data_IF_492160356066
#
_entry.id   IF_492160356066
#
_cell.length_a   1.000
_cell.length_b   1.000
_cell.length_c   1.000
_cell.angle_alpha   90.00
_cell.angle_beta   90.00
_cell.angle_gamma   90.00
#
_symmetry.space_group_name_H-M   'P 1'
#
loop_
_entity.id
_entity.type
_entity.pdbx_description
1 polymer ?
#
# COMPACT_ATOMS: atom_id res chain seq x y z
N UNK A 1 3.61 -3.30 -5.44
CA UNK A 1 3.54 -2.44 -3.87
C UNK A 1 4.03 -1.60 -3.37
N UNK A 2 3.24 -0.75 -2.31
CA UNK A 2 4.27 0.72 -2.06
C UNK A 2 5.69 0.63 -1.70
N UNK A 3 5.74 -0.49 -0.55
CA UNK A 3 6.74 -0.80 -0.41
C UNK A 3 8.02 -1.32 -1.57
N UNK A 4 7.92 -1.96 -2.43
CA UNK A 4 8.93 -2.35 -3.21
C UNK A 4 9.14 -0.90 -4.11
N UNK A 5 8.16 -0.09 -4.18
CA UNK A 5 8.52 1.23 -4.65
C UNK A 5 9.23 2.43 -4.23
N UNK A 6 9.17 2.03 -2.88
CA UNK A 6 10.23 2.96 -1.92
C UNK A 6 11.49 2.48 -1.79
N UNK A 7 11.51 1.50 -2.24
CA UNK A 7 13.10 0.75 -2.19
C UNK A 7 13.94 0.48 -3.63
N UNK A 8 12.90 0.87 -4.22
CA UNK A 8 13.20 0.39 -6.16
C UNK A 8 14.03 1.68 -6.50
N UNK A 9 12.87 3.03 -6.29
CA UNK A 9 12.68 4.25 -6.90
C UNK A 9 12.92 5.15 -5.99
N UNK A 10 13.97 5.14 -5.37
CA UNK A 10 14.68 6.31 -4.03
C UNK A 10 14.54 7.28 -4.20
N UNK A 11 15.02 7.96 -5.83
CA UNK A 11 14.52 9.75 -5.75
C UNK A 11 13.08 9.58 -5.98
N UNK A 12 12.13 9.14 -6.16
CA UNK A 12 11.23 9.46 -6.58
C UNK A 12 10.07 9.17 -4.90
N UNK A 13 10.74 8.52 -3.70
CA UNK A 13 10.44 7.64 -3.27
C UNK A 13 10.76 9.44 -2.33
N UNK A 14 11.55 9.84 -2.03
CA UNK A 14 12.44 10.55 -1.44
C UNK A 14 11.89 12.14 -1.63
N UNK A 15 11.50 12.51 -3.31
CA UNK A 15 10.83 13.32 -3.57
C UNK A 15 9.40 13.45 -2.91
N UNK A 16 8.42 12.25 -2.78
CA UNK A 16 7.39 12.41 -2.32
C UNK A 16 7.63 12.22 -0.51
N UNK A 17 8.64 11.54 -0.08
CA UNK A 17 8.47 12.34 1.36
C UNK A 17 8.46 13.83 1.66
N UNK A 18 9.44 14.32 0.79
CA UNK A 18 9.59 15.56 1.30
C UNK A 18 8.57 16.76 0.79
N UNK A 19 7.70 15.97 -0.25
CA UNK A 19 6.65 17.05 -0.23
C UNK A 19 5.58 16.91 0.13
N UNK A 20 5.14 15.53 0.57
CA UNK A 20 4.26 14.80 1.33
C UNK A 20 3.63 14.99 2.85
N UNK A 21 4.96 14.83 3.12
CA UNK A 21 5.26 14.16 4.61
C UNK A 21 6.22 15.50 5.60
N UNK A 22 7.25 16.25 4.65
CA UNK A 22 7.93 17.50 5.33
C UNK A 22 9.57 17.42 5.44
N UNK A 23 10.13 18.25 6.12
CA UNK A 23 11.57 18.04 6.91
C UNK A 23 12.31 17.02 7.29
N UNK A 24 13.47 16.21 6.74
CA UNK A 24 14.06 15.51 7.54
C UNK A 24 14.37 14.48 6.10
N UNK A 25 14.98 13.72 6.75
CA UNK A 25 15.52 12.25 5.56
C UNK A 25 14.50 11.19 5.55
N UNK A 26 14.66 11.09 4.68
CA UNK A 26 13.58 9.74 4.14
C UNK A 26 13.95 8.28 4.52
N UNK A 27 12.84 7.49 5.30
CA UNK A 27 13.73 6.68 5.84
C UNK A 27 14.27 5.22 4.82
N UNK A 28 15.11 4.65 5.30
CA UNK A 28 15.70 3.82 4.88
C UNK A 28 15.19 2.23 4.91
N UNK A 29 14.04 2.09 3.82
CA UNK A 29 13.45 1.22 3.96
C UNK A 29 12.07 1.67 4.47
N UNK A 30 11.01 1.39 4.02
CA UNK A 30 9.78 2.38 4.27
C UNK A 30 8.57 1.20 5.51
N UNK A 31 8.79 2.10 6.58
CA UNK A 31 8.15 2.16 7.73
C UNK A 31 6.63 2.07 7.05
N UNK A 32 5.76 0.76 7.83
CA UNK A 32 4.00 0.70 8.01
C UNK A 32 3.40 1.83 7.55
N UNK A 33 3.82 3.24 8.44
CA UNK A 33 3.04 4.46 8.46
C UNK A 33 3.14 4.86 6.86
N UNK A 34 3.95 5.03 6.14
CA UNK A 34 4.19 5.40 4.88
C UNK A 34 3.12 4.95 3.82
N UNK A 35 3.31 4.14 3.79
CA UNK A 35 2.33 3.01 2.99
C UNK A 35 0.87 3.28 3.72
N UNK A 36 0.73 3.15 4.80
CA UNK A 36 -0.79 3.40 5.62
C UNK A 36 -0.91 5.30 4.56
N UNK A 37 -0.14 6.20 4.51
CA UNK A 37 0.05 7.54 4.49
C UNK A 37 -0.25 7.31 2.99
N UNK A 38 0.21 6.77 2.18
CA UNK A 38 -0.38 6.54 0.68
C UNK A 38 -1.75 6.01 0.27
N UNK A 39 -2.17 4.89 1.01
CA UNK A 39 -3.06 4.72 0.48
C UNK A 39 -4.35 5.97 1.18
N UNK A 40 -4.21 6.60 2.36
CA UNK A 40 -4.92 7.44 2.87
C UNK A 40 -5.20 8.83 1.64
N UNK A 41 -4.35 8.96 1.37
CA UNK A 41 -4.17 10.19 0.26
C UNK A 41 -5.00 9.95 -0.77
N UNK A 42 -5.01 8.63 -1.25
CA UNK A 42 -5.84 7.92 -2.25
C UNK A 42 -6.98 7.97 -1.42
N UNK A 43 -7.54 8.27 -0.43
CA UNK A 43 -8.96 7.68 -0.24
C UNK A 43 -9.35 9.39 0.38
N UNK A 44 -8.32 10.14 0.26
CA UNK A 44 -8.56 11.62 1.00
C UNK A 44 -8.83 12.28 -0.85
N UNK A 45 -8.38 11.71 -2.29
CA UNK A 45 -8.38 12.36 -3.04
C UNK A 45 -9.62 12.67 -4.04
N UNK A 46 -10.08 13.67 -4.51
CA UNK A 46 -11.33 14.26 -5.43
C UNK A 46 -11.85 13.10 -6.22
N UNK A 47 -10.38 12.27 -6.77
CA UNK A 47 -10.88 11.43 -7.67
C UNK A 47 -12.61 10.28 -7.34
N UNK A 48 -13.19 10.04 -8.34
CA UNK A 48 -14.56 9.25 -8.25
C UNK A 48 -14.39 8.09 -7.57
N UNK A 49 -12.82 7.37 -8.10
CA UNK A 49 -12.88 6.22 -7.51
C UNK A 49 -11.26 6.00 -7.04
N UNK A 50 -11.36 5.21 -6.23
CA UNK A 50 -10.20 4.95 -5.15
C UNK A 50 -9.87 3.34 -5.50
N UNK A 51 -8.97 2.88 -6.22
CA UNK A 51 -8.79 1.61 -6.56
C UNK A 51 -7.34 1.12 -6.33
N UNK A 52 -6.97 0.18 -5.01
CA UNK A 52 -5.71 0.29 -4.85
C UNK A 52 -5.27 -1.45 -4.70
N UNK A 53 -4.56 -1.66 -5.31
CA UNK A 53 -3.77 -3.15 -5.14
C UNK A 53 -3.80 -3.91 -3.94
N UNK A 54 -4.13 -5.47 -3.83
CA UNK A 54 -4.20 -5.72 -2.14
C UNK A 54 -2.76 -6.08 -1.87
N UNK A 55 -1.97 -5.99 -2.51
CA UNK A 55 -0.84 -6.08 -1.80
C UNK A 55 -0.19 -4.44 -1.03
N UNK A 56 -1.00 -3.34 -1.90
CA UNK A 56 -0.42 -2.21 -0.73
C UNK A 56 -1.32 -1.76 0.26
N UNK A 57 -2.23 -2.48 0.55
CA UNK A 57 -3.62 -2.56 1.57
C UNK A 57 -2.65 -3.72 2.58
N UNK A 58 -1.99 -4.45 2.37
CA UNK A 58 -1.61 -5.37 3.19
C UNK A 58 -0.05 -4.70 3.48
N UNK A 59 0.66 -4.19 2.73
CA UNK A 59 1.74 -3.65 3.30
C UNK A 59 1.83 -2.43 3.87
N UNK A 60 0.25 -2.07 4.18
CA UNK A 60 0.48 -1.17 5.60
C UNK A 60 0.58 -1.64 6.72
N UNK A 61 0.61 -2.62 7.05
CA UNK A 61 0.86 -3.71 8.42
C UNK A 61 1.85 -4.49 8.51
N UNK A 62 2.81 -4.08 9.22
CA UNK A 62 4.05 -4.94 9.22
C UNK A 62 3.84 -6.53 9.47
N UNK A 63 3.13 -7.04 10.32
CA UNK A 63 3.31 -8.44 10.26
C UNK A 63 1.71 -9.58 9.30
N UNK A 64 1.25 -8.15 8.26
CA UNK A 64 0.55 -9.17 7.12
C UNK A 64 1.49 -8.86 6.05
N UNK A 65 2.08 -8.02 6.12
CA UNK A 65 2.97 -7.81 4.86
C UNK A 65 4.30 -9.19 4.42
N UNK A 66 4.53 -9.33 3.28
CA UNK A 66 5.65 -10.68 2.68
C UNK A 66 6.93 -9.61 3.44
N UNK A 67 7.84 -11.01 4.01
CA UNK A 67 8.98 -10.58 3.95
C UNK A 67 9.82 -9.92 3.01
N UNK A 68 9.79 -10.19 2.31
CA UNK A 68 10.59 -10.01 0.93
C UNK A 68 9.40 -8.89 -0.29
N UNK A 69 9.69 -7.72 -0.39
CA UNK A 69 8.47 -6.66 -1.05
C UNK A 69 8.41 -7.03 -2.58
N UNK A 70 9.53 -7.67 -3.16
CA UNK A 70 9.90 -8.34 -4.63
C UNK A 70 8.96 -9.53 -4.73
N UNK A 71 8.59 -10.39 -3.73
CA UNK A 71 7.90 -11.23 -3.74
C UNK A 71 6.18 -11.15 -4.07
N UNK A 72 5.78 -9.84 -3.93
CA UNK A 72 4.42 -8.81 -4.38
C UNK A 72 4.28 -8.51 -5.41
N UNK A 73 5.43 -8.38 -6.14
CA UNK A 73 5.18 -8.21 -7.53
C UNK A 73 4.24 -8.72 -8.34
N UNK A 74 3.74 -8.22 -8.91
CA UNK A 74 2.64 -8.64 -10.11
C UNK A 74 3.11 -8.91 -11.57
N UNK A 75 4.13 -7.80 -12.14
CA UNK A 75 4.52 -8.06 -13.30
C UNK A 75 6.15 -7.03 -13.32
N UNK A 76 6.80 -7.04 -14.05
CA UNK A 76 7.97 -6.14 -14.60
C UNK A 76 7.85 -6.16 -16.24
N UNK A 77 7.64 -4.87 -16.42
CA UNK A 77 7.78 -4.41 -18.01
C UNK A 77 8.84 -5.25 -18.89
N UNK A 78 8.69 -5.67 -19.72
CA UNK A 78 10.41 -6.15 -20.54
C UNK A 78 10.72 -7.48 -20.15
N UNK A 79 9.74 -8.34 -18.95
CA UNK A 79 10.38 -9.58 -18.52
C UNK A 79 8.96 -10.49 -18.49
N UNK A 80 9.51 -11.90 -19.26
CA UNK A 80 8.24 -12.64 -19.15
C UNK A 80 8.76 -13.62 -17.78
N UNK A 81 9.78 -13.73 -17.85
CA UNK A 81 9.66 -15.44 -16.33
C UNK A 81 9.08 -14.79 -15.06
N UNK A 82 8.37 -15.43 -14.21
CA UNK A 82 7.91 -14.78 -13.02
C UNK A 82 7.27 -13.67 -12.75
N UNK A 83 7.01 -13.12 -14.19
CA UNK A 83 5.84 -12.68 -14.12
C UNK A 83 3.90 -13.23 -14.00
N UNK A 84 3.16 -12.73 -13.25
CA UNK A 84 1.65 -12.85 -13.74
C UNK A 84 1.73 -14.32 -12.54
N UNK A 85 2.54 -14.74 -11.85
CA UNK A 85 2.83 -15.73 -10.85
C UNK A 85 2.27 -15.55 -9.12
N UNK A 86 2.34 -14.41 -9.14
CA UNK A 86 1.38 -13.80 -7.47
C UNK A 86 0.65 -14.57 -7.12
N UNK A 87 0.69 -14.52 -5.18
CA UNK A 87 -0.64 -14.98 -5.27
C UNK A 87 -0.50 -14.95 -3.66
N UNK A 88 -1.52 -14.17 -3.40
CA UNK A 88 -1.36 -13.54 -1.41
C UNK A 88 -0.94 -14.51 -1.16
N UNK A 89 0.20 -14.35 0.10
CA UNK A 89 0.52 -15.17 0.75
C UNK A 89 -0.28 -15.35 2.21
N UNK A 90 -1.60 -14.40 2.45
CA UNK A 90 -2.70 -14.61 3.31
C UNK A 90 -3.37 -15.34 2.42
N UNK A 91 -4.12 -16.16 3.57
CA UNK A 91 -5.39 -16.55 3.40
C UNK A 91 -6.85 -15.61 3.37
N UNK A 92 -7.44 -15.37 2.78
CA UNK A 92 -8.42 -14.23 2.60
C UNK A 92 -9.19 -14.55 3.98
N UNK A 93 -9.38 -15.66 4.33
CA UNK A 93 -10.21 -15.70 5.58
C UNK A 93 -9.29 -15.12 6.93
N UNK A 94 -8.44 -15.60 6.68
CA UNK A 94 -7.24 -14.80 7.69
C UNK A 94 -7.61 -13.72 7.69
N UNK A 95 -7.46 -12.57 6.69
CA UNK A 95 -7.79 -11.05 6.85
C UNK A 95 -8.89 -10.68 7.06
N UNK A 96 -9.77 -10.93 6.89
CA UNK A 96 -11.59 -11.00 7.09
C UNK A 96 -11.16 -11.03 8.99
N UNK A 97 -10.16 -11.57 9.61
CA UNK A 97 -10.34 -11.83 11.21
C UNK A 97 -9.28 -10.73 11.75
N UNK A 98 -8.08 -9.80 10.88
CA UNK A 98 -7.53 -8.69 11.38
C UNK A 98 -8.58 -7.28 11.78
N UNK A 99 -8.87 -7.51 13.09
CA UNK A 99 -9.91 -6.26 12.75
C UNK A 99 -9.10 -4.87 13.52
N UNK A 100 -8.24 -4.66 13.30
CA UNK A 100 -7.20 -3.70 12.67
C UNK A 100 -7.40 -3.09 12.10
N UNK A 101 -6.70 -4.10 10.92
CA UNK A 101 -6.73 -3.64 9.72
C UNK A 101 -7.84 -3.51 8.79
N UNK A 102 -9.07 -4.32 9.29
CA UNK A 102 -10.36 -3.97 8.70
C UNK A 102 -10.76 -2.82 8.97
N UNK A 103 -10.54 -2.32 10.40
CA UNK A 103 -11.35 -0.87 11.33
C UNK A 103 -10.18 0.08 10.66
N UNK A 104 -9.38 -0.12 10.41
CA UNK A 104 -8.65 0.88 9.32
C UNK A 104 -9.03 1.46 8.13
N UNK A 105 -9.24 0.16 7.47
CA UNK A 105 -9.96 0.63 5.86
C UNK A 105 -11.14 1.10 6.36
N UNK A 106 -12.15 0.59 7.23
CA UNK A 106 -13.39 1.03 7.40
C UNK A 106 -13.59 2.24 7.69
N UNK A 107 -12.75 2.93 8.75
CA UNK A 107 -12.50 4.13 9.05
C UNK A 107 -12.20 5.50 7.78
N UNK A 108 -11.50 4.87 7.02
CA UNK A 108 -10.84 5.37 5.67
C UNK A 108 -12.14 5.70 4.76
N UNK A 109 -13.26 4.68 4.88
CA UNK A 109 -14.34 4.40 4.10
C UNK A 109 -15.12 5.59 4.26
N UNK A 110 -15.09 5.81 5.49
CA UNK A 110 -16.31 6.57 6.12
C UNK A 110 -15.54 7.93 6.27
N UNK A 111 -14.88 7.94 6.99
CA UNK A 111 -14.30 9.59 6.90
C UNK A 111 -13.65 10.50 5.57
N UNK A 112 -13.95 9.56 4.33
CA UNK A 112 -13.50 10.06 2.97
C UNK A 112 -14.67 10.01 2.32
N UNK A 113 -16.14 9.72 2.82
CA UNK A 113 -17.65 9.56 2.18
C UNK A 113 -17.30 8.56 0.99
N UNK A 114 -16.49 7.85 0.83
CA UNK A 114 -16.38 6.73 -0.19
C UNK A 114 -17.29 5.67 -0.18
N UNK A 115 -18.41 5.21 1.33
CA UNK A 115 -18.79 4.13 1.48
C UNK A 115 -20.38 4.63 1.31
N UNK A 116 -20.65 5.88 0.78
CA UNK A 116 -22.56 6.50 1.30
C UNK A 116 -22.69 5.97 -0.11
N UNK A 117 -23.90 5.46 -0.25
CA UNK A 117 -24.88 4.84 -1.25
C UNK A 117 -25.11 6.05 -1.63
N UNK A 118 -25.64 6.48 -2.94
CA UNK A 118 -26.29 7.87 -3.62
C UNK A 118 -27.93 7.46 -3.33
#
# INVERSE_FOLDING_TARGET
PCRLWWNEEWGGAEGWYNYFVGQGNAPGGPPDWISQKIIRMHFESSALWTINPIQDYIDMWGALRSQNPKNDMINRPGQTDGCWVWRCHKRMEDLIKEDAFNACIAKNIKETGRGRAY
#
